data_IF_377029728276
#
_entry.id   IF_377029728276
#
_cell.length_a   1.000
_cell.length_b   1.000
_cell.length_c   1.000
_cell.angle_alpha   90.00
_cell.angle_beta   90.00
_cell.angle_gamma   90.00
#
_symmetry.space_group_name_H-M   'P 1'
#
loop_
_entity.id
_entity.type
_entity.pdbx_description
1 polymer ?
#
# COMPACT_ATOMS: atom_id res chain seq x y z
N UNK A 1 4.20 -10.51 14.52
CA UNK A 1 3.79 -12.09 13.68
C UNK A 1 2.56 -11.96 12.82
N UNK A 2 2.85 -12.66 12.02
CA UNK A 2 1.91 -12.52 10.45
C UNK A 2 0.61 -13.10 10.98
N UNK A 3 -0.53 -12.36 10.59
CA UNK A 3 -1.93 -12.48 10.88
C UNK A 3 -2.39 -13.23 9.75
N UNK A 4 -2.37 -14.46 9.53
CA UNK A 4 -2.64 -15.78 8.90
C UNK A 4 -4.21 -15.67 9.03
N UNK A 5 -5.39 -15.79 7.94
CA UNK A 5 -6.94 -15.70 8.24
C UNK A 5 -7.01 -16.87 6.87
N UNK A 6 -8.27 -17.54 6.62
CA UNK A 6 -8.56 -18.62 6.10
C UNK A 6 -8.21 -19.84 6.27
N UNK A 7 -8.83 -20.81 5.13
CA UNK A 7 -8.46 -22.00 5.69
C UNK A 7 -7.11 -22.63 5.23
N UNK A 8 -6.83 -22.36 4.06
CA UNK A 8 -5.47 -22.66 3.30
C UNK A 8 -4.78 -21.68 2.70
N UNK A 9 -3.33 -21.94 2.73
CA UNK A 9 -2.17 -21.29 2.40
C UNK A 9 -1.80 -21.81 1.20
N UNK A 10 -0.41 -21.45 0.37
CA UNK A 10 0.53 -21.70 -0.12
C UNK A 10 1.73 -21.59 0.35
N UNK A 11 2.79 -22.64 0.32
CA UNK A 11 4.24 -22.25 0.59
C UNK A 11 4.78 -23.15 -0.90
N UNK A 12 5.41 -22.19 -1.38
CA UNK A 12 6.04 -22.73 -3.21
C UNK A 12 4.66 -23.09 -3.92
N UNK A 13 4.66 -24.80 -4.39
CA UNK A 13 3.73 -25.35 -4.97
C UNK A 13 2.80 -25.82 -4.35
N UNK A 14 3.23 -25.92 -2.67
CA UNK A 14 2.22 -26.74 -1.69
C UNK A 14 1.15 -26.15 -0.83
N UNK A 15 0.02 -26.41 -1.02
CA UNK A 15 -1.52 -26.18 -0.55
C UNK A 15 -0.76 -26.52 1.01
N UNK A 16 -1.31 -25.87 2.26
CA UNK A 16 -1.32 -26.47 3.23
C UNK A 16 -2.11 -25.46 4.38
N UNK A 17 -2.97 -26.20 5.15
CA UNK A 17 -3.84 -25.60 6.08
C UNK A 17 -3.20 -24.80 7.22
N UNK A 18 -4.38 -23.89 7.49
CA UNK A 18 -3.58 -22.59 8.44
C UNK A 18 -3.72 -22.93 10.06
N UNK A 19 -4.58 -24.24 10.24
CA UNK A 19 -4.43 -24.73 11.65
C UNK A 19 -3.01 -25.16 12.04
N UNK A 20 -2.46 -25.48 11.12
CA UNK A 20 -0.76 -26.38 10.94
C UNK A 20 0.55 -24.63 10.53
N UNK A 21 -0.36 -23.63 11.21
CA UNK A 21 0.89 -22.31 10.36
C UNK A 21 2.32 -22.16 11.31
N UNK A 22 2.64 -23.55 11.70
CA UNK A 22 4.14 -23.03 12.87
C UNK A 22 5.24 -22.26 11.75
N UNK A 23 5.19 -22.44 10.37
CA UNK A 23 5.86 -22.07 9.67
C UNK A 23 6.37 -20.14 9.72
N UNK A 24 5.21 -19.70 9.99
CA UNK A 24 4.81 -18.06 10.01
C UNK A 24 5.77 -17.29 11.14
N UNK A 25 6.06 -18.60 12.16
CA UNK A 25 6.95 -18.20 13.65
C UNK A 25 7.95 -18.69 13.11
N UNK A 26 8.64 -19.02 12.15
CA UNK A 26 10.26 -19.83 11.54
C UNK A 26 10.46 -18.89 10.64
N UNK A 27 9.79 -17.48 10.30
CA UNK A 27 10.39 -16.81 9.53
C UNK A 27 11.40 -15.87 9.18
N UNK A 28 12.68 -15.76 9.01
CA UNK A 28 13.62 -15.19 9.68
C UNK A 28 14.41 -15.10 8.16
N UNK A 29 15.66 -13.90 8.70
CA UNK A 29 16.68 -13.24 7.89
C UNK A 29 15.65 -12.15 6.54
N UNK A 30 16.38 -11.71 5.55
CA UNK A 30 15.73 -10.92 5.12
C UNK A 30 14.37 -11.39 4.18
N UNK A 31 13.51 -10.73 3.78
CA UNK A 31 12.40 -10.88 3.33
C UNK A 31 11.76 -9.55 3.02
N UNK A 32 11.22 -10.11 1.54
CA UNK A 32 10.46 -8.90 0.82
C UNK A 32 9.07 -9.64 1.14
N UNK A 33 7.93 -8.67 0.76
CA UNK A 33 6.57 -8.83 0.42
C UNK A 33 6.07 -8.23 -0.06
N UNK A 34 4.91 -8.64 -0.48
CA UNK A 34 3.57 -7.93 -1.57
C UNK A 34 2.02 -8.19 -0.77
N UNK A 35 1.26 -6.59 -0.84
CA UNK A 35 0.03 -6.94 -0.73
C UNK A 35 -1.07 -6.91 -1.24
N UNK A 36 -1.90 -7.47 -2.06
CA UNK A 36 -2.44 -7.53 -3.21
C UNK A 36 -4.05 -7.31 -2.35
N UNK A 37 -5.16 -6.61 -2.96
CA UNK A 37 -6.16 -6.72 -2.93
C UNK A 37 -6.89 -7.41 -3.49
N UNK A 38 -7.77 -8.69 -2.53
CA UNK A 38 -9.38 -9.31 -3.68
C UNK A 38 -10.14 -8.29 -3.43
N UNK A 39 -11.05 -8.08 -4.47
CA UNK A 39 -12.20 -7.71 -4.37
C UNK A 39 -13.15 -8.51 -5.74
N UNK A 40 -14.67 -8.36 -5.11
CA UNK A 40 -15.57 -9.85 -6.12
C UNK A 40 -14.89 -10.78 -6.91
N UNK A 41 -13.57 -11.15 -5.99
CA UNK A 41 -12.60 -12.76 -6.04
C UNK A 41 -11.71 -12.47 -7.24
N UNK A 42 -11.49 -10.82 -7.22
CA UNK A 42 -10.86 -10.49 -8.83
C UNK A 42 -9.29 -9.62 -7.75
N UNK A 43 -8.12 -10.26 -8.26
CA UNK A 43 -6.83 -9.69 -7.67
C UNK A 43 -6.46 -8.28 -8.04
N UNK A 44 -6.58 -7.33 -7.72
CA UNK A 44 -6.29 -5.78 -8.06
C UNK A 44 -5.09 -5.20 -8.44
N UNK A 45 -5.03 -4.69 -9.92
CA UNK A 45 -3.55 -4.89 -10.34
C UNK A 45 -2.67 -5.45 -10.15
N UNK A 46 -2.71 -7.10 -10.41
CA UNK A 46 -1.89 -8.05 -9.66
C UNK A 46 -0.50 -7.82 -11.27
N UNK A 47 -0.77 -7.73 -12.18
CA UNK A 47 0.30 -7.20 -13.29
C UNK A 47 1.76 -6.38 -12.41
N UNK A 48 1.05 -5.31 -12.10
CA UNK A 48 1.77 -4.04 -11.40
C UNK A 48 2.45 -4.78 -9.61
N UNK A 49 1.72 -5.29 -9.06
CA UNK A 49 2.60 -5.96 -7.91
C UNK A 49 3.35 -7.13 -8.12
N UNK A 50 3.25 -8.03 -9.25
CA UNK A 50 4.29 -8.93 -9.17
C UNK A 50 5.13 -8.25 -10.20
N UNK A 51 5.08 -7.37 -10.80
CA UNK A 51 6.54 -6.35 -11.26
C UNK A 51 7.17 -6.07 -9.77
N UNK A 52 6.67 -5.63 -9.36
CA UNK A 52 7.46 -4.52 -8.19
C UNK A 52 7.98 -5.95 -7.22
N UNK A 53 7.14 -6.91 -6.89
CA UNK A 53 7.71 -8.33 -6.11
C UNK A 53 8.94 -8.61 -6.86
N UNK A 54 9.01 -8.75 -8.47
CA UNK A 54 10.34 -9.41 -8.84
C UNK A 54 11.10 -8.41 -8.78
N UNK A 55 11.15 -6.82 -8.70
CA UNK A 55 12.46 -5.96 -8.97
C UNK A 55 12.24 -5.90 -7.22
N UNK A 56 11.78 -6.05 -6.68
CA UNK A 56 12.41 -6.13 -5.01
C UNK A 56 13.22 -7.76 -4.65
N UNK A 57 12.78 -8.90 -5.24
CA UNK A 57 13.57 -9.65 -4.86
C UNK A 57 15.06 -9.66 -5.78
N UNK A 58 14.81 -8.96 -6.97
CA UNK A 58 16.11 -8.97 -7.45
C UNK A 58 17.06 -7.98 -6.59
N UNK A 59 17.06 -6.88 -6.24
CA UNK A 59 17.13 -6.08 -5.75
C UNK A 59 17.61 -6.43 -4.52
N UNK A 60 17.00 -7.46 -3.64
CA UNK A 60 17.71 -7.93 -2.21
C UNK A 60 18.31 -9.48 -2.86
N UNK A 61 18.55 -10.21 -3.98
CA UNK A 61 19.08 -11.30 -3.96
C UNK A 61 18.48 -12.14 -3.63
N UNK A 62 17.55 -11.88 -3.57
CA UNK A 62 16.27 -13.29 -3.03
C UNK A 62 16.07 -14.17 -4.57
N UNK A 63 16.24 -15.03 -4.50
CA UNK A 63 15.83 -16.24 -5.68
C UNK A 63 14.60 -16.46 -5.63
N UNK A 64 13.85 -15.69 -6.78
CA UNK A 64 12.44 -15.68 -6.96
C UNK A 64 12.52 -17.02 -8.53
N UNK A 65 12.07 -18.57 -8.12
CA UNK A 65 12.21 -19.07 -9.52
C UNK A 65 10.42 -19.07 -10.08
N UNK A 66 9.72 -18.25 -9.80
CA UNK A 66 8.17 -18.61 -9.89
C UNK A 66 8.11 -17.36 -10.76
N UNK A 67 7.41 -18.10 -11.99
CA UNK A 67 6.60 -17.10 -13.14
C UNK A 67 5.21 -16.55 -12.47
N UNK A 68 5.27 -15.20 -13.24
CA UNK A 68 3.95 -14.54 -13.23
C UNK A 68 2.72 -15.44 -13.13
N UNK A 69 2.90 -16.33 -14.12
CA UNK A 69 1.49 -17.07 -14.59
C UNK A 69 1.43 -18.09 -13.33
N UNK A 70 2.63 -18.56 -12.75
CA UNK A 70 2.57 -19.58 -11.84
C UNK A 70 2.10 -19.13 -10.59
N UNK A 71 2.65 -17.76 -10.14
CA UNK A 71 2.08 -17.19 -8.98
C UNK A 71 0.71 -16.45 -9.07
N UNK A 72 0.17 -16.28 -10.15
CA UNK A 72 -1.13 -15.78 -10.52
C UNK A 72 -2.07 -17.11 -10.53
N UNK A 73 -1.97 -18.69 -11.07
CA UNK A 73 -2.61 -19.19 -10.79
C UNK A 73 -2.52 -19.64 -9.35
N UNK A 74 -1.59 -19.83 -8.39
CA UNK A 74 -1.47 -20.39 -7.34
C UNK A 74 -2.29 -19.03 -6.22
N UNK A 75 -2.37 -17.54 -6.78
CA UNK A 75 -3.54 -16.69 -6.38
C UNK A 75 -4.89 -16.93 -6.31
N UNK A 76 -5.31 -17.48 -7.31
CA UNK A 76 -6.89 -17.49 -7.70
C UNK A 76 -7.11 -18.81 -7.73
N UNK A 77 -6.20 -19.62 -7.18
CA UNK A 77 -6.72 -21.26 -6.46
C UNK A 77 -7.02 -20.93 -4.86
N UNK A 78 -5.79 -20.25 -4.70
CA UNK A 78 -6.10 -19.74 -3.21
C UNK A 78 -7.73 -18.73 -2.55
N UNK A 79 -8.35 -18.14 -3.82
CA UNK A 79 -9.15 -17.39 -3.69
C UNK A 79 -10.34 -18.44 -4.17
N UNK A 80 -10.13 -19.27 -4.77
CA UNK A 80 -11.19 -20.29 -4.99
C UNK A 80 -11.44 -21.41 -3.75
N UNK A 81 -10.29 -21.71 -3.23
CA UNK A 81 -10.28 -22.56 -2.71
C UNK A 81 -10.60 -22.50 -0.89
N UNK A 82 -10.44 -21.32 -0.84
CA UNK A 82 -11.26 -20.57 0.47
C UNK A 82 -12.32 -19.49 0.17
N UNK A 83 -12.75 -19.64 -0.95
CA UNK A 83 -14.42 -18.92 -1.40
C UNK A 83 -14.32 -17.82 -0.90
N UNK A 84 -13.20 -16.91 -0.93
CA UNK A 84 -12.57 -15.59 -0.72
C UNK A 84 -13.56 -14.66 -1.84
N UNK A 85 -13.97 -13.62 -1.39
CA UNK A 85 -14.58 -12.47 -2.18
C UNK A 85 -13.56 -11.00 -2.06
N UNK A 86 -13.86 -10.95 -1.26
CA UNK A 86 -13.14 -9.56 -0.57
C UNK A 86 -12.06 -9.75 0.88
N UNK A 87 -10.92 -9.38 0.57
CA UNK A 87 -9.46 -9.60 1.42
C UNK A 87 -8.60 -9.41 0.34
N UNK A 88 -7.68 -9.13 1.23
CA UNK A 88 -5.66 -8.86 1.27
C UNK A 88 -5.18 -10.40 1.27
N UNK A 89 -4.38 -10.15 -0.01
CA UNK A 89 -3.07 -11.43 -0.17
C UNK A 89 -2.04 -10.93 0.20
N UNK A 90 -1.24 -11.37 0.86
CA UNK A 90 0.00 -10.93 1.20
C UNK A 90 1.23 -12.08 0.50
N UNK A 91 2.11 -12.02 -0.15
CA UNK A 91 2.58 -12.64 -0.30
C UNK A 91 4.18 -12.47 0.36
N UNK A 92 5.05 -13.08 0.61
CA UNK A 92 6.45 -13.02 1.47
C UNK A 92 7.36 -13.90 0.82
N UNK A 93 8.51 -13.73 0.34
CA UNK A 93 9.80 -14.37 -0.30
C UNK A 93 10.80 -14.18 0.29
N UNK A 94 11.12 -15.26 1.45
CA UNK A 94 12.58 -15.58 2.43
C UNK A 94 13.16 -16.69 1.90
N UNK A 95 14.74 -16.10 1.74
CA UNK A 95 15.53 -17.63 1.21
C UNK A 95 15.34 -18.77 1.65
N UNK A 96 15.17 -18.84 2.84
CA UNK A 96 15.24 -19.90 3.92
C UNK A 96 13.64 -21.39 3.32
N UNK A 97 12.64 -20.04 3.16
CA UNK A 97 11.22 -20.59 3.10
C UNK A 97 10.62 -21.07 1.54
N UNK A 98 11.10 -19.59 0.77
CA UNK A 98 10.47 -19.64 -0.42
C UNK A 98 9.70 -18.55 -0.60
N UNK A 99 8.26 -18.98 -1.65
CA UNK A 99 7.36 -17.80 -1.44
C UNK A 99 6.45 -18.54 -0.69
N UNK A 100 5.42 -17.61 0.09
CA UNK A 100 4.30 -17.68 0.84
C UNK A 100 3.93 -16.98 0.23
N UNK A 101 2.35 -17.72 -0.30
CA UNK A 101 1.02 -16.62 -0.43
C UNK A 101 -0.39 -17.09 0.30
N UNK A 102 -0.83 -16.35 1.01
CA UNK A 102 -1.26 -16.25 2.61
C UNK A 102 -2.92 -15.30 2.43
N UNK A 103 -3.89 -15.48 2.78
CA UNK A 103 -4.82 -14.35 3.06
C UNK A 103 -4.45 -14.00 4.21
N UNK A 104 -4.32 -12.21 4.81
CA UNK A 104 -4.05 -11.56 5.59
C UNK A 104 -4.85 -10.89 6.46
N UNK A 105 -4.76 -10.38 7.67
CA UNK A 105 -5.97 -9.67 7.99
C UNK A 105 -6.01 -8.12 7.56
N UNK A 106 -7.07 -7.97 7.00
CA UNK A 106 -7.82 -6.84 6.05
C UNK A 106 -8.56 -5.79 6.67
N UNK A 107 -7.53 -4.91 7.09
CA UNK A 107 -8.38 -3.52 7.93
C UNK A 107 -8.20 -2.42 6.75
N UNK A 108 -10.16 -2.02 6.17
CA UNK A 108 -10.10 -1.13 5.60
C UNK A 108 -10.22 0.30 6.30
N UNK A 109 -10.05 1.41 5.92
CA UNK A 109 -10.58 2.86 6.29
C UNK A 109 -12.35 2.61 6.57
N UNK A 110 -12.69 3.04 7.49
CA UNK A 110 -14.27 3.11 7.64
C UNK A 110 -14.37 4.06 6.72
N UNK A 111 -16.03 3.80 6.46
CA UNK A 111 -16.38 4.58 5.33
C UNK A 111 -16.87 6.34 5.62
N UNK A 112 -16.61 7.01 6.43
CA UNK A 112 -16.47 7.90 7.64
C UNK A 112 -15.20 8.89 7.26
N UNK A 113 -14.43 7.77 6.73
CA UNK A 113 -12.74 8.92 6.37
C UNK A 113 -12.51 9.20 4.89
N UNK A 114 -13.53 8.55 4.12
CA UNK A 114 -13.33 9.07 2.66
C UNK A 114 -14.58 10.32 2.64
N UNK A 115 -15.31 10.08 3.69
CA UNK A 115 -16.43 11.60 3.61
C UNK A 115 -15.78 12.51 4.57
N UNK A 116 -14.75 12.79 5.34
CA UNK A 116 -14.41 13.45 6.63
C UNK A 116 -12.85 13.49 6.80
N UNK A 117 -12.17 12.53 6.03
CA UNK A 117 -10.75 12.39 6.09
C UNK A 117 -10.38 11.93 7.40
N UNK A 118 -9.28 11.34 7.66
CA UNK A 118 -8.31 10.53 8.36
C UNK A 118 -7.59 11.52 9.03
N UNK A 119 -7.07 11.11 9.99
CA UNK A 119 -6.28 11.83 11.00
C UNK A 119 -4.90 11.34 11.06
N UNK A 120 -3.70 12.64 10.92
CA UNK A 120 -2.31 12.17 10.92
C UNK A 120 -1.25 12.53 11.55
N UNK A 121 -0.36 12.01 11.96
CA UNK A 121 0.92 12.36 12.83
C UNK A 121 2.14 12.45 12.06
N UNK A 122 3.13 13.05 12.47
CA UNK A 122 4.62 12.75 11.90
C UNK A 122 5.61 12.14 12.91
N UNK A 123 6.03 11.29 12.20
CA UNK A 123 7.21 10.55 12.95
C UNK A 123 8.62 10.54 12.05
N UNK A 124 10.13 11.14 12.53
CA UNK A 124 11.24 11.42 12.16
C UNK A 124 11.74 9.86 12.28
N UNK A 125 11.30 9.46 10.80
CA UNK A 125 12.12 8.23 9.99
C UNK A 125 11.96 7.84 9.11
N UNK A 126 12.99 7.51 7.89
CA UNK A 126 13.21 7.26 7.20
C UNK A 126 13.38 5.82 6.73
N UNK A 127 12.40 5.31 5.17
CA UNK A 127 12.80 4.15 4.69
C UNK A 127 14.34 3.67 4.34
N UNK A 128 15.02 2.40 4.88
CA UNK A 128 16.13 1.84 4.01
C UNK A 128 15.92 1.17 2.75
N UNK A 129 16.17 1.50 1.73
CA UNK A 129 16.13 1.26 0.04
C UNK A 129 14.42 1.22 -0.51
N UNK A 130 13.96 3.04 0.10
CA UNK A 130 12.33 3.25 -0.23
C UNK A 130 11.66 2.45 -1.09
N UNK A 131 12.63 1.97 -2.23
CA UNK A 131 11.42 1.18 -3.88
C UNK A 131 11.79 -0.25 -3.20
N UNK A 132 12.07 -0.46 -2.13
CA UNK A 132 12.15 -2.09 -1.88
C UNK A 132 11.43 -2.23 -1.05
N UNK A 133 10.22 -3.20 -0.77
CA UNK A 133 9.15 -3.46 0.17
C UNK A 133 9.38 -4.68 1.12
N UNK A 134 10.50 -4.03 1.74
CA UNK A 134 11.03 -4.92 3.18
C UNK A 134 10.30 -5.10 3.88
N UNK A 135 10.21 -6.49 5.09
CA UNK A 135 9.84 -6.48 6.25
C UNK A 135 10.81 -6.02 7.21
N UNK A 136 10.38 -4.88 8.26
CA UNK A 136 11.30 -4.46 8.97
C UNK A 136 10.23 -3.88 10.30
N UNK A 137 10.62 -5.02 11.36
CA UNK A 137 10.02 -5.16 12.44
C UNK A 137 10.35 -4.41 13.70
N UNK A 138 11.64 -3.24 13.56
CA UNK A 138 11.84 -2.83 14.32
C UNK A 138 10.92 -1.18 13.95
N UNK A 139 10.65 -1.17 12.46
CA UNK A 139 10.13 0.05 11.78
C UNK A 139 8.61 -0.20 12.02
N UNK A 140 8.25 -1.45 11.70
CA UNK A 140 6.51 -1.05 12.05
C UNK A 140 6.34 -1.20 14.10
N UNK A 141 7.26 -1.64 14.56
CA UNK A 141 7.19 -1.58 16.15
C UNK A 141 6.89 0.09 16.65
N UNK A 142 8.17 1.02 15.57
CA UNK A 142 7.81 2.62 16.26
C UNK A 142 6.96 3.28 15.40
N UNK A 143 6.03 3.00 14.66
CA UNK A 143 5.19 3.47 13.72
C UNK A 143 4.01 3.12 14.55
N UNK A 144 3.93 1.71 14.88
CA UNK A 144 2.81 1.49 15.73
C UNK A 144 2.72 2.07 16.85
N UNK A 145 4.08 2.27 18.02
CA UNK A 145 3.40 3.65 19.11
C UNK A 145 3.78 4.57 18.92
N UNK A 146 3.91 5.48 17.69
CA UNK A 146 3.45 6.81 17.41
C UNK A 146 2.11 6.71 17.18
N UNK A 147 1.65 6.07 16.40
CA UNK A 147 -0.18 5.83 16.17
C UNK A 147 -0.76 5.59 17.38
N UNK A 148 -0.67 4.79 18.22
CA UNK A 148 -1.10 4.69 19.23
C UNK A 148 -0.81 6.05 20.09
N UNK A 149 0.19 6.54 20.36
CA UNK A 149 0.42 7.61 21.36
C UNK A 149 0.05 8.81 20.68
N UNK A 150 -0.58 8.75 19.63
CA UNK A 150 -1.15 9.99 18.88
C UNK A 150 -2.37 9.87 18.43
N UNK A 151 -2.85 8.56 18.27
CA UNK A 151 -4.48 8.22 17.88
C UNK A 151 -4.30 8.29 16.85
N UNK A 152 -3.75 8.17 15.71
CA UNK A 152 -3.55 8.83 14.19
C UNK A 152 -3.40 7.39 13.54
N UNK A 153 -4.53 7.39 12.13
CA UNK A 153 -4.70 6.48 11.38
C UNK A 153 -3.63 6.27 11.03
N UNK A 154 -2.72 6.74 10.65
CA UNK A 154 -1.31 7.05 9.63
C UNK A 154 -0.33 7.66 10.03
N UNK A 155 0.66 7.47 10.06
CA UNK A 155 2.28 8.37 10.15
C UNK A 155 2.71 8.29 9.27
N UNK A 156 3.43 10.08 8.81
CA UNK A 156 3.84 10.40 7.84
C UNK A 156 5.29 10.58 8.44
N UNK A 157 6.20 9.89 7.54
CA UNK A 157 7.70 10.12 7.93
C UNK A 157 8.51 10.89 7.39
N UNK A 158 9.08 11.77 8.16
CA UNK A 158 9.96 12.76 8.02
C UNK A 158 11.52 12.44 8.01
N UNK A 159 12.07 12.85 7.04
CA UNK A 159 13.23 12.70 6.96
C UNK A 159 14.29 13.58 8.00
N UNK A 160 15.56 13.58 7.52
CA UNK A 160 16.72 14.16 8.90
C UNK A 160 16.78 15.95 8.26
N UNK A 161 16.15 15.83 7.05
CA UNK A 161 16.39 17.56 6.70
C UNK A 161 14.96 17.90 6.52
N UNK A 162 14.20 17.17 7.48
CA UNK A 162 12.94 17.98 7.78
C UNK A 162 11.79 17.97 6.63
N UNK A 163 12.09 16.72 5.33
CA UNK A 163 11.06 17.12 4.56
C UNK A 163 10.39 15.84 4.45
N UNK A 164 8.46 15.81 4.37
CA UNK A 164 7.78 14.75 4.37
C UNK A 164 8.39 13.44 3.29
N UNK A 165 8.23 12.67 3.19
CA UNK A 165 8.30 11.45 2.08
C UNK A 165 7.20 10.82 1.94
N UNK A 166 6.50 10.12 2.63
CA UNK A 166 5.31 9.55 2.53
C UNK A 166 4.97 8.78 3.79
N UNK A 167 3.46 8.08 3.85
CA UNK A 167 3.16 7.49 5.21
C UNK A 167 3.69 6.24 5.16
N UNK A 168 3.59 5.70 6.36
CA UNK A 168 4.37 4.39 6.93
C UNK A 168 3.96 3.31 6.01
N UNK A 169 2.91 3.11 5.37
CA UNK A 169 2.31 2.01 4.81
C UNK A 169 1.64 2.54 3.19
N UNK A 170 1.73 3.72 2.73
CA UNK A 170 0.72 4.55 2.26
C UNK A 170 1.92 5.60 1.49
N UNK A 171 1.65 6.30 0.14
CA UNK A 171 2.21 7.09 -0.69
C UNK A 171 1.59 8.80 0.10
N UNK A 172 2.02 9.77 0.19
CA UNK A 172 1.24 11.50 0.35
C UNK A 172 1.29 12.13 -0.80
N UNK A 173 0.31 12.84 -1.53
CA UNK A 173 0.06 13.35 -2.27
C UNK A 173 -0.27 15.06 -1.13
N UNK A 174 -0.13 16.14 -1.78
CA UNK A 174 -0.87 17.62 -1.08
C UNK A 174 -1.29 18.31 -2.37
N UNK A 175 -2.24 19.00 -2.21
CA UNK A 175 -2.59 19.74 -3.41
C UNK A 175 -2.52 21.23 -2.86
N UNK A 176 -1.51 22.41 -3.95
CA UNK A 176 -1.10 23.77 -3.38
C UNK A 176 -1.90 24.53 -4.86
N UNK A 177 -2.21 25.30 -4.64
CA UNK A 177 -2.44 26.46 -5.88
C UNK A 177 -2.72 25.49 -7.13
N UNK A 178 -4.23 24.57 -6.83
CA UNK A 178 -4.10 23.62 -7.86
C UNK A 178 -3.45 22.63 -8.91
N UNK A 179 -2.19 22.46 -8.37
CA UNK A 179 -1.41 21.83 -8.44
C UNK A 179 -1.16 20.62 -7.73
N UNK A 180 -0.57 18.98 -7.39
CA UNK A 180 -0.54 18.30 -6.83
C UNK A 180 1.12 18.01 -6.90
N UNK A 181 1.49 17.68 -5.57
CA UNK A 181 3.16 17.68 -4.86
C UNK A 181 3.12 16.33 -4.47
N UNK A 182 3.85 15.24 -5.07
CA UNK A 182 4.39 14.16 -3.73
C UNK A 182 5.97 14.31 -3.98
N UNK A 183 6.33 13.15 -3.37
CA UNK A 183 7.66 13.09 -2.97
C UNK A 183 8.40 12.18 -4.33
N UNK A 184 9.41 12.76 -4.77
CA UNK A 184 10.35 12.17 -5.79
C UNK A 184 10.65 10.58 -5.57
N UNK A 185 10.12 9.95 -6.84
CA UNK A 185 10.07 8.22 -6.91
C UNK A 185 11.34 7.66 -5.98
N UNK A 186 12.42 8.40 -5.88
CA UNK A 186 13.85 7.83 -5.75
C UNK A 186 13.88 7.76 -4.04
N UNK A 187 12.46 8.57 -3.16
CA UNK A 187 12.48 8.22 -1.75
C UNK A 187 11.42 7.95 -1.40
N UNK A 188 10.50 7.77 -2.00
CA UNK A 188 9.46 6.91 -1.86
C UNK A 188 9.47 5.42 -2.03
N UNK A 189 8.15 4.68 -1.05
CA UNK A 189 8.04 2.79 -2.16
C UNK A 189 7.27 3.43 -3.48
N UNK A 190 7.50 3.06 -4.60
CA UNK A 190 6.63 2.95 -5.73
C UNK A 190 5.15 2.02 -6.03
N UNK A 191 3.90 2.92 -4.91
CA UNK A 191 3.02 2.54 -4.82
C UNK A 191 2.14 2.10 -5.74
N UNK A 192 1.62 1.01 -6.18
CA UNK A 192 0.97 0.84 -6.78
C UNK A 192 -0.45 1.80 -7.41
N UNK A 193 -0.98 2.28 -6.10
CA UNK A 193 -2.08 3.31 -6.27
C UNK A 193 -1.27 4.49 -6.25
N UNK A 194 -0.31 4.70 -5.77
CA UNK A 194 0.60 6.03 -6.48
C UNK A 194 0.77 5.80 -7.92
N UNK A 195 1.46 5.10 -8.60
CA UNK A 195 1.41 4.64 -10.12
C UNK A 195 -0.34 5.25 -11.02
N UNK A 196 -1.27 4.23 -10.43
CA UNK A 196 -2.53 4.94 -10.23
C UNK A 196 -3.23 6.05 -10.40
N UNK A 197 -3.16 6.78 -9.25
CA UNK A 197 -2.95 8.16 -9.26
C UNK A 197 -2.24 8.82 -10.18
N UNK A 198 -1.17 8.94 -10.36
CA UNK A 198 -0.28 9.63 -11.40
C UNK A 198 -0.62 9.61 -13.07
N UNK A 199 -1.36 8.49 -13.47
CA UNK A 199 -1.71 8.47 -14.60
C UNK A 199 -2.92 8.99 -14.51
N UNK A 200 -3.81 8.73 -13.83
CA UNK A 200 -4.99 9.75 -13.86
C UNK A 200 -5.27 10.95 -13.51
N UNK A 201 -4.02 11.46 -13.10
CA UNK A 201 -3.39 13.17 -12.92
C UNK A 201 -3.07 13.11 -14.43
N UNK A 202 -2.43 12.89 -15.31
CA UNK A 202 -2.58 12.77 -16.49
C UNK A 202 -3.29 12.76 -17.38
N UNK A 203 -4.27 11.98 -17.19
CA UNK A 203 -5.37 12.01 -18.28
C UNK A 203 -6.68 13.27 -17.81
N UNK A 204 -6.22 13.41 -16.49
CA UNK A 204 -7.63 14.86 -15.97
C UNK A 204 -6.71 16.12 -16.49
N UNK A 205 -5.50 15.86 -16.70
CA UNK A 205 -4.70 17.10 -16.88
C UNK A 205 -4.36 17.88 -15.85
N UNK A 206 -4.33 17.48 -14.88
CA UNK A 206 -4.11 18.00 -13.18
C UNK A 206 -2.52 17.73 -13.36
N UNK A 207 -1.64 19.09 -13.13
CA UNK A 207 -0.21 19.17 -12.89
C UNK A 207 0.33 18.74 -11.98
N UNK A 208 1.36 17.71 -11.82
CA UNK A 208 1.96 17.36 -10.88
C UNK A 208 3.41 17.31 -10.51
N UNK A 209 3.54 17.43 -9.46
CA UNK A 209 5.28 18.20 -9.19
C UNK A 209 5.99 16.97 -8.21
N UNK A 210 7.29 16.36 -8.52
CA UNK A 210 7.67 15.01 -7.84
C UNK A 210 8.41 16.23 -7.21
N UNK A 211 8.38 16.71 -6.21
CA UNK A 211 9.40 17.27 -5.25
C UNK A 211 9.43 17.42 -3.73
N UNK A 212 10.17 17.60 -3.10
CA UNK A 212 10.51 17.51 -1.65
C UNK A 212 9.22 18.55 -0.87
N UNK A 213 8.77 17.53 -0.05
CA UNK A 213 7.77 18.16 1.00
C UNK A 213 8.44 19.04 2.33
N UNK A 214 8.48 20.36 2.17
CA UNK A 214 9.14 20.38 3.65
C UNK A 214 8.07 20.74 4.97
N UNK A 215 8.63 20.23 5.78
CA UNK A 215 7.34 20.41 6.87
C UNK A 215 6.83 21.36 7.34
N UNK A 216 8.06 22.69 7.30
CA UNK A 216 7.22 23.88 7.03
C UNK A 216 6.38 24.60 6.31
N UNK A 217 6.23 23.88 5.47
CA UNK A 217 4.82 24.55 3.73
C UNK A 217 4.06 23.58 4.54
N UNK A 218 3.81 22.89 5.31
CA UNK A 218 2.16 21.74 5.12
C UNK A 218 1.17 22.89 6.04
N UNK A 219 1.44 23.90 6.55
CA UNK A 219 0.31 24.99 7.08
C UNK A 219 -0.34 25.72 5.85
N UNK A 220 1.12 25.67 4.68
CA UNK A 220 -0.23 26.26 3.21
C UNK A 220 -0.84 25.98 2.79
N UNK A 221 -0.83 24.24 2.71
CA UNK A 221 -1.82 23.66 1.28
C UNK A 221 -3.03 23.50 1.73
N UNK A 222 -3.71 23.32 0.41
CA UNK A 222 -5.11 23.31 0.06
C UNK A 222 -5.90 22.32 0.46
N UNK A 223 -5.03 20.97 0.50
CA UNK A 223 -5.36 19.52 0.61
C UNK A 223 -4.61 18.73 0.64
N UNK A 224 -4.46 17.17 1.77
CA UNK A 224 -3.75 16.37 0.89
C UNK A 224 -4.46 14.81 1.46
N UNK A 225 -3.81 13.72 0.63
CA UNK A 225 -4.16 12.41 0.75
C UNK A 225 -2.87 11.68 0.83
N UNK A 226 -3.25 10.36 0.98
CA UNK A 226 -2.67 9.01 0.94
C UNK A 226 -3.34 8.61 -0.13
N UNK A 227 -2.34 7.52 -0.34
CA UNK A 227 -2.36 6.13 -1.95
C UNK A 227 -1.77 5.42 -0.87
N UNK A 228 -2.79 3.72 -1.55
CA UNK A 228 -2.02 2.80 -0.85
C UNK A 228 -3.05 1.27 -1.20
N UNK A 229 -2.75 0.53 -1.39
CA UNK A 229 -3.60 -0.65 -1.65
C UNK A 229 -5.18 -0.80 -0.39
N UNK A 230 -4.24 -1.08 1.11
CA UNK A 230 -5.52 -0.96 1.74
C UNK A 230 -6.83 0.36 1.64
N UNK A 231 -5.62 1.54 1.56
CA UNK A 231 -6.71 2.80 1.61
C UNK A 231 -7.37 3.33 0.69
N UNK A 232 -6.86 2.81 -1.08
CA UNK A 232 -7.13 3.75 -2.33
C UNK A 232 -6.88 4.74 -2.24
N UNK A 233 -7.46 6.76 -2.46
CA UNK A 233 -7.34 7.25 -1.92
C UNK A 233 -8.14 7.70 -0.90
N UNK A 234 -7.22 8.08 0.02
CA UNK A 234 -8.06 8.31 1.34
C UNK A 234 -7.89 9.82 2.19
N UNK A 235 -8.33 11.26 2.63
CA UNK A 235 -8.30 12.49 2.24
C UNK A 235 -7.81 12.48 3.98
N UNK A 236 -6.70 13.23 3.92
CA UNK A 236 -6.61 13.24 5.15
C UNK A 236 -7.00 14.96 5.84
N UNK A 237 -7.82 14.68 6.98
CA UNK A 237 -8.85 15.58 7.54
C UNK A 237 -7.48 16.70 8.43
N UNK A 238 -6.40 16.11 9.30
CA UNK A 238 -5.82 16.71 9.72
C UNK A 238 -4.29 16.20 9.82
N UNK A 239 -3.05 16.75 9.94
CA UNK A 239 -1.75 16.51 10.17
C UNK A 239 -1.28 17.07 11.60
N UNK A 240 -0.94 16.55 12.63
CA UNK A 240 -1.43 16.68 13.68
C UNK A 240 -2.47 17.53 14.39
N UNK A 241 -1.65 18.83 14.67
CA UNK A 241 -2.84 19.88 15.05
C UNK A 241 -3.22 20.72 13.56
N UNK A 242 -3.04 19.96 12.43
CA UNK A 242 -3.24 20.90 11.25
C UNK A 242 -4.88 20.70 10.90
N UNK A 243 -4.96 21.44 10.85
CA UNK A 243 -6.74 20.90 9.90
C UNK A 243 -7.07 21.25 8.79
N UNK A 244 -7.42 20.23 7.53
CA UNK A 244 -7.19 20.68 5.72
C UNK A 244 -8.73 20.26 5.50
N UNK A 245 -9.11 21.47 4.62
CA UNK A 245 -10.07 21.28 4.20
C UNK A 245 -10.05 20.15 3.22
N UNK A 246 -9.47 19.10 2.63
CA UNK A 246 -8.70 17.60 2.44
C UNK A 246 -10.25 16.95 1.55
N UNK A 247 -11.37 17.02 1.82
CA UNK A 247 -12.52 16.30 1.28
C UNK A 247 -13.49 16.98 0.38
N UNK A 248 -13.56 18.25 1.04
CA UNK A 248 -13.77 19.48 0.53
C UNK A 248 -13.35 19.52 -1.32
N UNK A 249 -11.69 19.75 -1.21
CA UNK A 249 -11.05 19.98 -2.21
C UNK A 249 -11.32 19.58 -3.45
N UNK A 250 -11.74 20.10 -4.76
CA UNK A 250 -12.35 19.45 -5.70
C UNK A 250 -11.12 18.44 -6.97
N UNK A 251 -9.72 18.35 -6.61
CA UNK A 251 -9.14 17.62 -7.21
C UNK A 251 -9.04 16.72 -6.67
N UNK A 252 -9.02 16.33 -4.97
CA UNK A 252 -9.01 15.03 -4.61
C UNK A 252 -10.30 14.22 -4.55
N UNK A 253 -11.56 14.95 -4.66
CA UNK A 253 -12.83 14.20 -5.27
C UNK A 253 -12.74 14.01 -6.49
N UNK A 254 -12.19 14.51 -7.37
CA UNK A 254 -12.41 14.21 -8.81
C UNK A 254 -11.08 12.65 -8.77
N UNK A 255 -9.94 13.12 -8.38
CA UNK A 255 -9.57 11.67 -8.51
C UNK A 255 -9.48 10.25 -7.55
N UNK A 256 -10.74 10.30 -6.39
CA UNK A 256 -11.10 9.55 -5.55
C UNK A 256 -12.41 8.87 -6.33
N UNK A 257 -13.27 9.37 -7.10
CA UNK A 257 -13.66 9.25 -8.21
C UNK A 257 -13.72 8.54 -9.42
N UNK A 258 -12.50 8.68 -9.86
CA UNK A 258 -11.94 8.19 -11.48
C UNK A 258 -11.10 7.00 -10.81
N UNK A 259 -10.42 7.19 -9.83
CA UNK A 259 -10.29 6.04 -8.98
C UNK A 259 -10.71 4.73 -8.52
N UNK A 260 -11.89 5.01 -8.16
CA UNK A 260 -13.18 3.93 -8.16
C UNK A 260 -13.93 3.58 -9.56
N UNK A 261 -13.87 4.20 -10.14
CA UNK A 261 -14.36 4.15 -11.90
C UNK A 261 -13.20 3.26 -12.16
N UNK A 262 -11.61 3.58 -12.18
CA UNK A 262 -11.00 2.61 -12.59
C UNK A 262 -11.01 1.27 -11.88
N UNK A 263 -11.20 0.83 -10.61
CA UNK A 263 -11.15 -0.21 -10.05
C UNK A 263 -12.49 -0.82 -10.65
N UNK A 264 -13.77 -0.34 -10.94
CA UNK A 264 -14.67 -1.51 -10.99
C UNK A 264 -14.43 -1.31 -12.67
N UNK A 265 -13.77 -0.62 -13.41
CA UNK A 265 -13.35 -1.43 -15.23
C UNK A 265 -12.66 -2.09 -14.79
N UNK A 266 -11.59 -2.16 -14.30
CA UNK A 266 -10.50 -3.36 -14.00
C UNK A 266 -10.82 -4.31 -13.32
N UNK A 267 -11.96 -4.64 -12.50
CA UNK A 267 -13.34 -5.80 -12.04
C UNK A 267 -13.64 -6.28 -13.28
N UNK A 268 -14.42 -5.56 -14.15
CA UNK A 268 -15.33 -6.35 -15.40
C UNK A 268 -14.21 -6.60 -16.40
N UNK A 269 -13.22 -5.89 -17.02
CA UNK A 269 -12.26 -6.77 -18.10
C UNK A 269 -11.61 -7.71 -17.35
N UNK A 270 -11.51 -7.81 -15.74
CA UNK A 270 -11.33 -9.22 -15.57
C UNK A 270 -12.17 -10.37 -15.32
N UNK A 271 -13.39 -10.04 -15.27
CA UNK A 271 -14.67 -11.40 -15.10
C UNK A 271 -15.00 -11.45 -16.11
N UNK A 272 -14.36 -10.51 -17.03
CA UNK A 272 -15.16 -11.07 -18.63
C UNK A 272 -13.86 -11.87 -19.67
N UNK A 273 -13.04 -12.04 -19.23
CA UNK A 273 -12.36 -13.23 -19.77
C UNK A 273 -12.54 -14.28 -19.88
#
# INVERSE_FOLDING_TARGET
MEQVEETFYFINDQKKATENSTIFNQLDGKMIYEVIRVQQGVALFLEDHLERFKASAAATNLTLTDSDESITQRIYQLISVNQVSNKNIKLILTASKGLLIFFTKTTYPPQEYYLNGMHTTLLKMERIDPNIKTVRNDYQKRVLAEREKQQAYEVLLVDQDNHVTEGSRSNLFIVKQNKLYTSPAKNVLLGIVRKKTLALCETLGFEVLEETIPVSKLAEIDGAFITGTGNNILPIQSIETLTLPSTSNPIIKALMNEYTKLVESYIHSATSR
#
